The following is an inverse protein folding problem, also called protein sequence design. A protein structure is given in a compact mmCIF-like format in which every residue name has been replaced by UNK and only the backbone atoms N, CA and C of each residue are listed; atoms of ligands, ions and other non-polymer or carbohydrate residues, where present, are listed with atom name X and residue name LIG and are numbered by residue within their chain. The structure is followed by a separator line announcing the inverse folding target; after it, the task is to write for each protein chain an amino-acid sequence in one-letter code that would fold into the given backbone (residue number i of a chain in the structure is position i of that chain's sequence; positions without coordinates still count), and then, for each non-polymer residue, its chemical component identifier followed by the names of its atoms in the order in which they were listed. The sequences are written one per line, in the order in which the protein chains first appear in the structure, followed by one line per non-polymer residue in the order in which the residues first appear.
data_IF_523275128927
#
_entry.id   IF_523275128927
#
_cell.length_a   1.000
_cell.length_b   1.000
_cell.length_c   1.000
_cell.angle_alpha   90.00
_cell.angle_beta   90.00
_cell.angle_gamma   90.00
#
_symmetry.space_group_name_H-M   'P 1'
#
loop_
_entity.id
_entity.type
_entity.pdbx_description
1 polymer ?
#
# COMPACT_ATOMS: atom_id res chain seq x y z
N UNK A 1 9.62 -1.82 -12.32
CA UNK A 1 9.78 -2.40 -10.95
C UNK A 1 10.91 -1.34 -10.32
N UNK A 2 9.88 -0.73 -9.27
CA UNK A 2 10.57 0.74 -8.68
C UNK A 2 11.30 0.47 -8.33
N UNK A 3 12.31 1.22 -8.05
CA UNK A 3 13.85 0.68 -7.38
C UNK A 3 13.97 1.51 -5.66
N UNK A 4 13.90 0.60 -4.70
CA UNK A 4 13.55 1.79 -3.27
C UNK A 4 15.01 1.37 -3.09
N UNK A 5 15.80 2.54 -3.38
CA UNK A 5 16.80 3.05 -2.91
C UNK A 5 17.26 3.52 -0.98
N UNK A 6 17.61 2.59 -0.41
CA UNK A 6 18.01 2.42 1.03
C UNK A 6 19.62 3.25 1.05
N UNK A 7 19.43 4.35 1.43
CA UNK A 7 20.72 4.94 1.94
C UNK A 7 20.89 4.39 3.70
N UNK A 8 21.81 4.50 4.14
CA UNK A 8 22.50 3.94 5.67
C UNK A 8 23.73 5.17 5.68
N UNK A 9 23.42 5.61 6.91
CA UNK A 9 24.67 6.71 7.31
C UNK A 9 24.99 6.30 8.79
N UNK A 10 25.87 6.48 9.31
CA UNK A 10 26.35 5.56 10.54
C UNK A 10 27.16 6.28 11.29
N UNK A 11 26.97 7.39 11.87
CA UNK A 11 27.77 8.64 13.14
C UNK A 11 27.49 8.69 14.08
N UNK A 12 26.16 8.57 14.82
CA UNK A 12 25.60 7.85 16.48
C UNK A 12 24.34 7.84 16.08
N UNK A 13 23.63 7.84 15.19
CA UNK A 13 22.28 7.46 14.90
C UNK A 13 22.13 7.04 13.56
N UNK A 14 20.79 6.07 13.25
CA UNK A 14 21.18 5.04 11.68
C UNK A 14 19.59 5.88 11.48
N UNK A 15 20.34 6.41 10.42
CA UNK A 15 19.03 6.89 9.25
C UNK A 15 18.49 5.57 8.26
N UNK A 16 17.53 5.27 8.04
CA UNK A 16 17.48 4.68 6.77
C UNK A 16 16.06 5.71 5.87
N UNK A 17 16.57 5.97 4.91
CA UNK A 17 15.98 6.76 3.87
C UNK A 17 15.68 6.04 2.51
N UNK A 18 14.18 5.70 2.43
CA UNK A 18 13.58 5.16 1.60
C UNK A 18 13.22 6.37 0.02
N UNK A 19 13.44 6.08 -1.24
CA UNK A 19 12.26 7.02 -2.19
C UNK A 19 11.62 5.72 -3.24
N UNK A 20 10.33 6.51 -3.29
CA UNK A 20 9.01 5.54 -3.58
C UNK A 20 8.79 6.53 -4.91
N UNK A 21 7.94 5.52 -6.15
CA UNK A 21 7.66 6.22 -6.76
C UNK A 21 5.97 5.97 -6.40
N UNK A 22 4.74 6.74 -7.02
CA UNK A 22 3.58 6.54 -6.79
C UNK A 22 2.94 5.04 -7.27
N UNK A 23 3.51 4.28 -8.19
CA UNK A 23 3.19 2.75 -8.31
C UNK A 23 3.19 1.27 -6.77
N UNK A 24 4.97 1.85 -6.37
CA UNK A 24 5.47 1.60 -5.43
C UNK A 24 4.79 1.31 -3.98
N UNK A 25 4.37 3.39 -3.71
CA UNK A 25 3.47 3.56 -2.23
C UNK A 25 2.31 2.82 -2.37
N UNK A 26 1.60 3.12 -3.88
CA UNK A 26 0.09 2.56 -3.66
C UNK A 26 0.09 0.68 -3.24
N UNK A 27 1.33 0.11 -3.85
CA UNK A 27 1.34 -1.54 -3.88
C UNK A 27 1.83 -1.82 -1.86
N UNK A 28 2.65 -0.86 -1.69
CA UNK A 28 2.99 -0.98 0.09
C UNK A 28 1.99 -0.80 0.82
N UNK A 29 0.83 0.66 0.62
CA UNK A 29 -0.31 0.80 0.98
C UNK A 29 -1.60 -0.38 1.43
N UNK A 30 -1.40 0.03 -0.01
CA UNK A 30 -2.25 -1.61 -0.45
C UNK A 30 -2.28 -2.89 0.69
N UNK A 31 -1.40 -3.37 0.48
CA UNK A 31 -0.86 -4.42 1.36
C UNK A 31 -0.92 -4.35 2.65
N UNK A 32 -0.16 -3.43 2.91
CA UNK A 32 -0.32 -2.85 4.89
C UNK A 32 -1.88 -2.79 5.34
N UNK A 33 -2.59 -2.20 4.70
CA UNK A 33 -4.45 -1.98 4.29
C UNK A 33 -5.15 -3.46 4.67
N UNK A 34 -4.88 -3.97 3.47
CA UNK A 34 -5.03 -5.41 3.55
C UNK A 34 -4.59 -6.59 4.46
N UNK A 35 -3.22 -6.05 5.37
CA UNK A 35 -2.62 -7.25 6.15
C UNK A 35 -3.65 -6.56 7.72
N UNK A 36 -3.52 -5.51 8.01
CA UNK A 36 -4.53 -5.16 8.74
C UNK A 36 -6.06 -5.56 8.86
N UNK A 37 -6.46 -5.45 7.75
CA UNK A 37 -7.56 -6.41 7.61
C UNK A 37 -7.79 -7.72 7.78
N UNK A 38 -6.81 -8.63 7.92
CA UNK A 38 -6.97 -10.02 7.91
C UNK A 38 -7.19 -10.45 6.74
N UNK A 39 -6.99 -9.81 5.51
CA UNK A 39 -7.10 -10.08 4.24
C UNK A 39 -5.98 -10.70 3.58
N UNK A 40 -6.25 -11.71 2.66
CA UNK A 40 -4.86 -12.23 1.73
C UNK A 40 -4.87 -11.79 0.61
N UNK A 41 -3.44 -10.97 0.29
CA UNK A 41 -3.77 -9.86 -0.73
C UNK A 41 -3.68 -10.47 -2.25
N UNK A 42 -3.12 -11.86 -2.25
CA UNK A 42 -2.93 -13.20 -3.17
C UNK A 42 -4.29 -13.66 -3.97
N UNK A 43 -5.66 -13.06 -2.75
CA UNK A 43 -6.45 -14.65 -3.27
C UNK A 43 -6.86 -13.51 -4.65
N UNK A 44 -7.98 -14.58 -5.11
CA UNK A 44 -8.05 -14.30 -6.73
C UNK A 44 -9.32 -13.49 -6.36
N UNK A 45 -10.09 -13.74 -5.50
CA UNK A 45 -11.57 -13.29 -5.09
C UNK A 45 -11.16 -11.50 -4.24
N UNK A 46 -10.00 -11.04 -4.34
CA UNK A 46 -9.56 -9.80 -3.38
C UNK A 46 -9.08 -8.74 -4.51
N UNK A 47 -9.46 -7.73 -4.29
CA UNK A 47 -9.36 -6.53 -4.97
C UNK A 47 -8.96 -5.09 -4.30
N UNK A 48 -7.69 -4.36 -4.36
CA UNK A 48 -7.31 -3.25 -3.65
C UNK A 48 -7.22 -2.69 -4.69
N UNK A 49 -7.58 -1.22 -4.30
CA UNK A 49 -7.60 0.07 -5.45
C UNK A 49 -7.01 1.04 -4.30
N UNK A 50 -5.67 1.74 -4.12
CA UNK A 50 -5.22 3.28 -4.11
C UNK A 50 -5.35 4.11 -4.63
N UNK A 51 -5.94 5.29 -4.04
CA UNK A 51 -5.83 6.58 -4.78
C UNK A 51 -5.00 7.41 -3.81
N UNK A 52 -3.42 7.82 -4.67
CA UNK A 52 -3.19 8.85 -3.73
C UNK A 52 -3.53 10.27 -3.99
N UNK A 53 -3.64 11.36 -3.29
CA UNK A 53 -3.84 12.67 -3.58
C UNK A 53 -3.37 13.75 -2.94
N UNK A 54 -3.18 14.96 -2.93
CA UNK A 54 -2.70 16.32 -2.49
C UNK A 54 -3.05 17.06 -2.46
N UNK A 55 -4.26 17.26 -1.72
CA UNK A 55 -4.64 18.78 -1.95
C UNK A 55 -4.13 20.00 -0.95
N UNK A 56 -4.38 21.45 -1.90
CA UNK A 56 -3.22 22.26 -0.92
C UNK A 56 -4.21 23.01 -0.44
N UNK A 57 -3.86 23.07 1.11
CA UNK A 57 -5.09 24.23 1.47
C UNK A 57 -4.44 25.66 1.89
N UNK A 58 -5.16 26.16 2.55
CA UNK A 58 -4.24 28.02 2.27
C UNK A 58 -3.35 27.91 3.31
N UNK A 59 -2.71 27.17 3.96
CA UNK A 59 -1.29 27.37 4.87
C UNK A 59 -0.91 26.00 4.59
N UNK A 60 -1.60 24.38 4.35
CA UNK A 60 -0.47 23.60 4.06
C UNK A 60 -0.99 22.69 3.26
N UNK A 61 0.14 21.82 2.30
CA UNK A 61 -0.47 20.41 1.84
C UNK A 61 -1.00 19.40 2.69
N UNK A 62 -2.13 19.04 2.20
CA UNK A 62 -2.88 17.61 3.16
C UNK A 62 -2.31 16.80 1.71
N UNK A 63 -1.67 15.87 2.13
CA UNK A 63 -1.23 14.18 1.76
C UNK A 63 -2.65 13.01 1.55
N UNK A 64 -3.00 12.82 1.23
CA UNK A 64 -4.21 11.65 1.66
C UNK A 64 -3.70 10.45 1.06
N UNK A 65 -3.89 9.70 1.63
CA UNK A 65 -3.98 7.53 0.44
C UNK A 65 -5.29 7.16 0.98
N UNK A 66 -6.12 7.20 0.50
CA UNK A 66 -7.22 6.19 -0.19
C UNK A 66 -6.89 4.78 -0.28
N UNK A 67 -7.42 3.67 0.78
CA UNK A 67 -7.23 2.31 0.28
C UNK A 67 -8.13 1.59 0.62
N UNK A 68 -8.86 0.88 -0.13
CA UNK A 68 -10.12 0.45 -0.47
C UNK A 68 -9.81 -1.27 -0.69
N UNK A 69 -10.14 -2.11 0.24
CA UNK A 69 -10.24 -3.30 -0.10
C UNK A 69 -11.04 -3.71 -0.36
N UNK A 70 -11.23 -4.94 -1.36
CA UNK A 70 -12.62 -5.47 -1.77
C UNK A 70 -12.72 -6.63 -1.61
N UNK A 71 -13.81 -7.79 -0.52
CA UNK A 71 -13.51 -9.10 -0.71
C UNK A 71 -14.68 -9.73 -1.57
N UNK A 72 -14.81 -10.57 -2.33
CA UNK A 72 -15.69 -11.41 -3.53
C UNK A 72 -15.87 -12.60 -2.54
N UNK A 73 -16.81 -12.69 -1.55
CA UNK A 73 -17.63 -13.56 -0.80
C UNK A 73 -18.00 -14.69 -2.09
N UNK A 74 -18.52 -14.27 -2.82
CA UNK A 74 -18.78 -15.33 -4.19
C UNK A 74 -17.74 -16.12 -4.72
N UNK A 75 -16.92 -15.44 -5.03
CA UNK A 75 -15.29 -16.11 -5.51
C UNK A 75 -14.47 -17.29 -4.74
N UNK A 76 -14.57 -16.64 -3.22
CA UNK A 76 -13.75 -17.29 -2.23
C UNK A 76 -14.66 -18.97 -1.89
N UNK A 77 -15.84 -19.30 -1.96
CA UNK A 77 -16.26 -20.44 -2.24
C UNK A 77 -15.83 -21.02 -3.33
N UNK A 78 -15.92 -20.78 -4.48
CA UNK A 78 -15.56 -21.84 -5.77
C UNK A 78 -13.84 -21.86 -5.25
N UNK A 79 -13.28 -21.25 -5.09
CA UNK A 79 -11.86 -21.72 -4.71
C UNK A 79 -11.53 -22.32 -3.97
N UNK A 80 -12.30 -23.21 -2.79
CA UNK A 80 -12.14 -24.20 -1.83
C UNK A 80 -12.73 -25.70 -2.64
N UNK A 81 -13.39 -25.25 -3.58
CA UNK A 81 -14.19 -26.76 -4.04
C UNK A 81 -12.92 -27.08 -5.18
N UNK A 82 -12.07 -27.01 -5.61
CA UNK A 82 -10.82 -27.27 -6.30
C UNK A 82 -9.85 -28.10 -5.92
#
# INVERSE_FOLDING_TARGET
MSEIKIHETNTNTTTHRAVLDGEAMKEILGAHVAQLAGVDVNASHVHISVHLSSRMGSYNTIEEGIVTVTVDHRAALRADES
#
